data_IF_434753455243
#
_entry.id   IF_434753455243
#
_cell.length_a   1.000
_cell.length_b   1.000
_cell.length_c   1.000
_cell.angle_alpha   90.00
_cell.angle_beta   90.00
_cell.angle_gamma   90.00
#
_symmetry.space_group_name_H-M   'P 1'
#
loop_
_entity.id
_entity.type
_entity.pdbx_description
1 polymer ?
#
# COMPACT_ATOMS: atom_id res chain seq x y z
N UNK A 1 -2.69 12.32 -16.95
CA UNK A 1 -2.98 11.95 -16.35
C UNK A 1 -3.63 12.14 -15.37
N UNK A 2 -3.85 11.97 -15.23
CA UNK A 2 -4.68 11.96 -13.58
C UNK A 2 -4.94 10.59 -13.55
N UNK A 3 -5.61 10.27 -13.60
CA UNK A 3 -5.82 9.19 -12.22
C UNK A 3 -4.92 8.34 -11.82
N UNK A 4 -3.38 8.65 -11.54
CA UNK A 4 -2.59 7.87 -11.41
C UNK A 4 -2.07 8.79 -9.80
N UNK A 5 -1.88 7.91 -9.13
CA UNK A 5 -1.03 8.20 -7.64
C UNK A 5 0.19 9.04 -8.36
N UNK A 6 0.24 10.54 -7.82
CA UNK A 6 1.49 11.24 -8.43
C UNK A 6 2.34 10.60 -7.27
N UNK A 7 3.89 11.03 -7.92
CA UNK A 7 5.03 10.30 -7.56
C UNK A 7 5.30 10.78 -6.67
N UNK A 8 5.50 11.60 -5.62
CA UNK A 8 5.82 11.74 -4.25
C UNK A 8 4.51 11.17 -3.17
N UNK A 9 3.26 10.83 -3.73
CA UNK A 9 3.13 9.57 -3.06
C UNK A 9 3.51 8.45 -3.00
N UNK A 10 3.39 8.04 -4.94
CA UNK A 10 4.14 6.47 -4.50
C UNK A 10 5.34 6.43 -3.46
N UNK A 11 6.72 7.46 -3.76
CA UNK A 11 7.94 7.10 -3.49
C UNK A 11 7.46 6.86 -2.09
N UNK A 12 7.06 8.03 -1.47
CA UNK A 12 6.63 8.03 -0.02
C UNK A 12 6.14 6.74 0.98
N UNK A 13 5.09 6.08 -0.47
CA UNK A 13 4.04 4.77 0.35
C UNK A 13 5.51 3.61 0.39
N UNK A 14 5.89 3.77 -0.80
CA UNK A 14 7.36 2.78 -0.93
C UNK A 14 8.00 2.56 -0.29
N UNK A 15 8.62 3.82 0.32
CA UNK A 15 9.63 3.97 1.50
C UNK A 15 8.65 3.67 3.16
N UNK A 16 7.73 3.65 3.07
CA UNK A 16 6.90 3.47 4.15
C UNK A 16 7.12 2.03 4.61
N UNK A 17 6.94 1.29 3.64
CA UNK A 17 7.32 -0.53 3.97
C UNK A 17 8.54 -0.76 3.62
N UNK A 18 9.44 -0.42 3.92
CA UNK A 18 11.01 -0.46 3.64
C UNK A 18 11.44 0.10 5.13
N UNK A 19 10.38 0.85 6.13
CA UNK A 19 10.55 1.31 7.25
C UNK A 19 12.00 0.90 8.00
N UNK A 20 11.91 -0.98 7.86
CA UNK A 20 12.39 -2.19 8.94
C UNK A 20 13.92 -1.83 8.42
N UNK A 21 14.32 -1.40 6.99
CA UNK A 21 15.84 -1.41 7.08
C UNK A 21 16.33 -0.11 7.30
N UNK A 22 17.10 -0.01 8.34
CA UNK A 22 17.86 1.06 8.91
C UNK A 22 19.02 1.37 7.72
N UNK A 23 19.50 1.05 6.76
CA UNK A 23 20.48 1.30 6.18
C UNK A 23 19.85 1.78 4.76
N UNK A 24 19.09 1.98 4.20
CA UNK A 24 18.03 1.96 3.16
C UNK A 24 17.66 3.39 3.36
N UNK A 25 18.17 4.07 2.13
CA UNK A 25 17.94 5.45 2.20
C UNK A 25 17.54 5.83 0.52
N UNK A 26 17.57 6.73 0.41
CA UNK A 26 16.50 7.05 -1.02
C UNK A 26 17.10 8.75 -1.45
N UNK A 27 17.22 8.52 -3.04
CA UNK A 27 17.28 10.56 -3.34
C UNK A 27 15.87 10.42 -4.50
N UNK A 28 15.89 11.45 -4.90
CA UNK A 28 14.61 11.74 -5.50
C UNK A 28 15.26 12.11 -6.71
N UNK A 29 14.78 12.20 -7.86
CA UNK A 29 15.64 12.77 -9.26
C UNK A 29 13.98 12.39 -9.25
N UNK A 30 14.59 13.56 -11.10
CA UNK A 30 13.32 14.04 -12.17
C UNK A 30 12.66 12.46 -12.73
N UNK A 31 13.53 11.32 -12.64
CA UNK A 31 13.05 10.24 -13.15
C UNK A 31 12.44 9.34 -12.20
N UNK A 32 12.36 9.28 -10.93
CA UNK A 32 12.24 8.54 -9.60
C UNK A 32 13.09 8.60 -8.73
N UNK A 33 13.19 7.58 -8.51
CA UNK A 33 14.09 7.65 -6.87
C UNK A 33 15.11 6.42 -6.97
N UNK A 34 16.32 6.80 -6.49
CA UNK A 34 17.20 6.09 -6.42
C UNK A 34 17.15 5.61 -4.93
N UNK A 35 17.74 4.10 -4.52
CA UNK A 35 17.70 3.33 -3.55
C UNK A 35 18.73 3.13 -3.00
N UNK A 36 19.51 3.36 -2.08
CA UNK A 36 20.83 2.88 -1.45
C UNK A 36 20.81 2.23 -0.20
N UNK A 37 22.01 0.70 -0.11
CA UNK A 37 21.74 0.31 0.64
C UNK A 37 23.33 0.93 1.45
N UNK A 38 23.70 1.28 2.61
CA UNK A 38 24.83 1.89 3.06
C UNK A 38 24.93 3.06 2.26
N UNK A 39 26.56 2.95 1.45
CA UNK A 39 26.71 4.14 0.48
C UNK A 39 26.54 3.90 -0.99
N UNK A 40 26.03 2.32 -1.38
CA UNK A 40 26.11 1.60 -2.91
C UNK A 40 24.45 1.89 -3.30
N UNK A 41 24.61 2.90 -4.22
CA UNK A 41 23.26 2.45 -4.99
C UNK A 41 22.65 1.43 -5.65
N UNK A 42 21.91 0.55 -5.40
CA UNK A 42 21.65 -0.40 -5.46
C UNK A 42 20.63 -0.83 -6.48
N UNK A 43 19.35 0.28 -6.22
CA UNK A 43 18.61 0.49 -6.99
C UNK A 43 17.76 1.37 -7.59
N UNK A 44 16.76 1.42 -8.89
CA UNK A 44 16.03 2.70 -8.99
C UNK A 44 14.67 2.10 -9.17
N UNK A 45 13.54 3.47 -8.51
CA UNK A 45 12.10 3.16 -8.93
C UNK A 45 12.13 4.41 -9.76
N UNK A 46 11.25 3.84 -11.17
CA UNK A 46 10.63 4.87 -11.78
C UNK A 46 9.53 5.77 -11.33
N UNK A 47 9.51 6.26 -12.62
CA UNK A 47 8.03 7.23 -11.93
C UNK A 47 6.57 6.60 -12.09
N UNK A 48 6.66 5.27 -12.42
CA UNK A 48 5.66 4.55 -12.39
C UNK A 48 5.85 3.48 -11.66
N UNK A 49 6.81 3.04 -11.31
CA UNK A 49 6.91 2.34 -9.20
C UNK A 49 7.72 1.24 -9.92
N UNK A 50 8.41 0.93 -11.40
CA UNK A 50 9.19 -0.24 -11.96
C UNK A 50 10.37 -0.26 -11.09
N UNK A 51 10.63 -1.35 -10.61
CA UNK A 51 12.27 -0.95 -9.98
C UNK A 51 13.37 -1.98 -10.98
N UNK A 52 14.23 -1.22 -10.83
CA UNK A 52 15.45 -2.02 -11.39
C UNK A 52 16.81 -2.15 -11.14
N UNK A 53 17.42 -2.97 -11.07
CA UNK A 53 18.60 -3.50 -10.06
C UNK A 53 19.78 -2.90 -11.06
N UNK A 54 20.98 -1.94 -10.14
CA UNK A 54 21.92 -1.85 -10.93
C UNK A 54 23.06 -3.21 -10.82
N UNK A 55 23.19 -3.63 -10.00
CA UNK A 55 23.85 -4.81 -9.30
C UNK A 55 23.80 -5.61 -8.92
N UNK A 56 23.83 -6.98 -9.26
CA UNK A 56 22.84 -8.01 -8.65
C UNK A 56 24.00 -8.98 -8.92
N UNK A 57 25.06 -8.74 -8.90
CA UNK A 57 25.82 -10.32 -8.89
C UNK A 57 26.31 -10.75 -7.81
N UNK A 58 26.70 -10.03 -6.93
CA UNK A 58 27.41 -10.48 -5.51
C UNK A 58 26.04 -10.47 -4.20
N UNK A 59 25.06 -10.13 -4.54
CA UNK A 59 24.50 -10.14 -3.81
C UNK A 59 24.46 -10.83 -2.14
N UNK A 60 24.12 -10.25 -1.19
CA UNK A 60 24.21 -11.11 0.06
C UNK A 60 23.01 -11.19 0.53
N UNK A 61 22.63 -12.19 1.56
CA UNK A 61 21.52 -12.17 2.14
C UNK A 61 20.44 -11.00 2.57
N UNK A 62 21.42 -10.27 2.93
CA UNK A 62 20.82 -8.52 3.10
C UNK A 62 20.34 -7.90 1.87
N UNK A 63 21.11 -7.91 0.98
CA UNK A 63 21.02 -7.53 -0.21
C UNK A 63 19.53 -8.18 -0.42
N UNK A 64 19.40 -9.23 -0.95
CA UNK A 64 17.78 -10.13 -1.73
C UNK A 64 17.04 -9.74 -0.71
N UNK A 65 17.42 -9.50 0.70
CA UNK A 65 16.03 -9.29 1.27
C UNK A 65 15.37 -8.23 1.01
N UNK A 66 15.93 -7.32 1.19
CA UNK A 66 16.10 -5.41 0.77
C UNK A 66 15.08 -5.87 -0.75
N UNK A 67 16.14 -6.37 -1.55
CA UNK A 67 15.34 -6.41 -3.07
C UNK A 67 13.95 -7.10 -2.82
N UNK A 68 13.70 -8.10 -2.49
CA UNK A 68 12.11 -8.59 -2.16
C UNK A 68 11.32 -7.74 -1.71
N UNK A 69 11.74 -7.02 -0.65
CA UNK A 69 11.07 -6.19 0.01
C UNK A 69 10.37 -5.34 -0.82
N UNK A 70 11.49 -4.46 -1.48
CA UNK A 70 11.24 -3.42 -2.29
C UNK A 70 10.30 -3.94 -3.49
N UNK A 71 10.86 -5.05 -4.40
CA UNK A 71 9.56 -5.45 -5.08
C UNK A 71 8.25 -5.59 -4.77
N UNK A 72 8.58 -5.97 -3.90
CA UNK A 72 7.06 -6.23 -3.21
C UNK A 72 6.47 -4.85 -3.03
N UNK A 73 6.94 -3.99 -2.48
CA UNK A 73 6.65 -2.68 -1.62
C UNK A 73 5.80 -2.14 -2.95
N UNK A 74 6.94 -1.98 -4.06
CA UNK A 74 6.33 -1.84 -5.42
C UNK A 74 5.11 -1.69 -5.63
N UNK A 75 4.74 -2.95 -5.90
CA UNK A 75 3.72 -3.71 -6.00
C UNK A 75 2.71 -3.52 -5.55
N UNK A 76 2.94 -3.93 -4.11
CA UNK A 76 1.30 -2.98 -3.78
C UNK A 76 0.74 -1.50 -2.76
N UNK A 77 1.96 -1.18 -2.95
CA UNK A 77 1.51 0.68 -3.59
C UNK A 77 0.97 0.86 -4.80
N UNK A 78 1.04 0.40 -5.66
CA UNK A 78 1.03 0.60 -7.80
C UNK A 78 -0.69 -0.51 -7.57
N UNK A 79 -0.54 -1.67 -6.52
CA UNK A 79 -2.30 -1.74 -6.34
C UNK A 79 -3.24 -1.16 -5.63
N UNK A 80 -2.48 -0.96 -4.89
CA UNK A 80 -3.88 -0.01 -3.86
C UNK A 80 -4.16 1.33 -4.07
N UNK A 81 -3.13 1.91 -4.89
CA UNK A 81 -3.22 3.03 -5.40
C UNK A 81 -4.14 3.07 -6.48
N UNK A 82 -4.07 1.94 -7.40
CA UNK A 82 -5.41 1.95 -8.63
C UNK A 82 -6.14 1.67 -7.93
N UNK A 83 -6.36 0.52 -6.96
CA UNK A 83 -7.63 0.61 -6.18
C UNK A 83 -8.54 1.45 -5.86
N UNK A 84 -8.06 2.06 -4.63
CA UNK A 84 -8.39 3.75 -4.90
C UNK A 84 -8.69 4.50 -5.42
N UNK A 85 -8.12 4.72 -6.73
CA UNK A 85 -8.08 5.45 -8.15
C UNK A 85 -10.03 4.98 -8.46
N UNK A 86 -10.24 4.07 -8.60
CA UNK A 86 -11.23 3.16 -9.11
C UNK A 86 -12.25 3.18 -8.57
N UNK A 87 -12.24 3.44 -7.66
CA UNK A 87 -13.11 2.84 -6.30
C UNK A 87 -14.11 4.13 -5.82
N UNK A 88 -15.74 3.66 -5.80
CA UNK A 88 -16.53 4.36 -5.74
C UNK A 88 -16.76 5.40 -4.47
N UNK A 89 -17.01 6.31 -4.03
CA UNK A 89 -17.05 6.99 -2.32
C UNK A 89 -17.62 5.96 -1.58
N UNK A 90 -17.82 5.49 -0.24
CA UNK A 90 -18.11 4.89 0.53
C UNK A 90 -18.74 6.03 1.47
N UNK A 91 -20.09 5.95 1.33
CA UNK A 91 -21.13 6.64 2.17
C UNK A 91 -22.53 6.15 2.88
N UNK A 92 -22.25 5.97 4.27
CA UNK A 92 -22.94 5.34 5.39
C UNK A 92 -23.73 6.18 6.58
N UNK A 93 -24.13 5.37 6.69
CA UNK A 93 -25.05 6.66 8.62
C UNK A 93 -23.63 6.72 9.60
N UNK A 94 -23.09 7.56 10.26
CA UNK A 94 -22.51 7.82 11.42
C UNK A 94 -21.08 7.58 10.92
N UNK A 95 -20.19 7.48 9.48
CA UNK A 95 -19.28 7.72 9.18
C UNK A 95 -19.16 9.31 8.50
N UNK A 96 -18.09 10.06 8.89
CA UNK A 96 -17.62 11.40 9.35
C UNK A 96 -16.28 11.47 8.23
N UNK A 97 -15.85 10.43 8.04
CA UNK A 97 -14.52 10.72 7.20
C UNK A 97 -14.62 10.28 5.78
N UNK A 98 -14.38 10.17 4.76
CA UNK A 98 -14.44 10.37 3.46
C UNK A 98 -13.81 9.03 2.74
N UNK A 99 -14.50 7.59 2.97
CA UNK A 99 -13.85 6.50 2.37
C UNK A 99 -13.95 6.27 1.03
N UNK A 100 -13.65 5.32 0.14
CA UNK A 100 -13.52 4.79 -0.96
C UNK A 100 -13.97 3.19 -0.41
N UNK A 101 -15.05 2.61 -1.17
CA UNK A 101 -15.61 1.21 -0.92
C UNK A 101 -14.93 0.61 -2.23
N UNK A 102 -13.65 -0.33 -1.46
CA UNK A 102 -12.56 -1.32 -2.51
C UNK A 102 -13.48 -2.49 -2.32
N UNK A 103 -14.22 -3.23 -1.48
CA UNK A 103 -14.39 -4.88 -1.36
C UNK A 103 -15.81 -4.80 -0.52
N UNK A 104 -16.69 -5.35 -1.08
CA UNK A 104 -17.81 -5.55 -0.05
C UNK A 104 -18.47 -7.02 -0.24
N UNK A 105 -18.74 -7.65 0.42
CA UNK A 105 -19.35 -9.21 0.66
C UNK A 105 -19.34 -9.72 1.56
N UNK A 106 -21.09 -10.33 1.77
CA UNK A 106 -21.39 -10.75 2.87
C UNK A 106 -22.06 -9.71 4.11
N UNK A 107 -22.11 -8.55 4.28
CA UNK A 107 -22.15 -7.41 5.29
C UNK A 107 -20.55 -6.77 5.36
N UNK A 108 -19.36 -7.27 5.00
CA UNK A 108 -18.14 -7.23 5.01
C UNK A 108 -17.72 -6.19 4.28
N UNK A 109 -17.33 -5.09 4.56
CA UNK A 109 -16.80 -3.90 3.43
C UNK A 109 -15.23 -4.12 4.03
N UNK A 110 -14.37 -3.51 2.40
CA UNK A 110 -13.15 -2.84 2.84
C UNK A 110 -12.97 -1.57 2.21
N UNK A 111 -12.25 -1.22 3.08
CA UNK A 111 -12.34 0.75 2.51
C UNK A 111 -11.48 1.13 2.73
N UNK A 112 -11.07 2.33 2.22
CA UNK A 112 -10.20 2.61 2.41
C UNK A 112 -9.93 4.44 2.18
N UNK A 113 -8.88 5.27 2.45
CA UNK A 113 -8.98 6.50 2.45
C UNK A 113 -7.60 7.18 2.18
N UNK A 114 -7.34 8.40 1.82
CA UNK A 114 -6.31 9.14 2.18
C UNK A 114 -6.25 10.23 3.56
N UNK A 115 -5.16 10.00 4.05
CA UNK A 115 -5.12 10.33 5.08
C UNK A 115 -4.46 12.26 5.06
N UNK A 116 -5.15 13.45 5.58
CA UNK A 116 -4.52 14.44 5.43
C UNK A 116 -2.75 14.25 5.66
N UNK A 117 -2.24 13.47 6.27
CA UNK A 117 -0.71 13.60 6.44
C UNK A 117 -0.29 13.27 5.30
N UNK A 118 -0.81 12.59 4.16
CA UNK A 118 -0.33 11.95 2.79
C UNK A 118 -0.17 10.50 2.61
N UNK A 119 -0.49 9.64 3.42
CA UNK A 119 -0.59 8.21 3.81
C UNK A 119 -2.04 7.42 3.48
N UNK A 120 -2.08 6.57 3.13
CA UNK A 120 -3.21 5.60 3.64
C UNK A 120 -3.79 4.87 4.89
N UNK A 121 -4.93 4.73 4.30
CA UNK A 121 -5.82 3.41 5.68
C UNK A 121 -6.56 2.77 4.97
N UNK A 122 -6.45 1.71 5.43
CA UNK A 122 -7.65 0.74 5.60
C UNK A 122 -7.98 0.22 6.53
N UNK A 123 -9.73 -0.10 6.49
CA UNK A 123 -10.45 -0.94 7.24
C UNK A 123 -11.35 -1.55 7.13
N UNK A 124 -11.29 -2.52 7.79
CA UNK A 124 -12.38 -3.35 7.40
C UNK A 124 -13.63 -3.48 8.51
N UNK A 125 -15.20 -3.45 8.00
CA UNK A 125 -15.89 -3.28 9.00
C UNK A 125 -16.89 -4.32 8.31
N UNK A 126 -18.12 -4.78 9.44
CA UNK A 126 -19.13 -5.13 9.13
C UNK A 126 -20.36 -4.31 9.07
N UNK A 127 -21.04 -3.89 7.90
CA UNK A 127 -22.17 -3.50 7.62
C UNK A 127 -23.53 -3.86 7.74
N UNK A 128 -24.63 -2.69 8.51
CA UNK A 128 -25.95 -2.99 8.49
C UNK A 128 -26.25 -1.89 7.95
N UNK A 129 -28.03 -1.53 8.39
CA UNK A 129 -28.50 -0.41 7.98
C UNK A 129 -28.42 0.56 8.32
N UNK A 130 -27.70 0.83 9.50
CA UNK A 130 -27.69 1.95 10.56
C UNK A 130 -26.15 2.32 10.22
N UNK A 131 -24.88 1.73 9.59
CA UNK A 131 -23.71 2.23 9.29
C UNK A 131 -22.82 0.63 9.56
N UNK A 132 -21.89 1.15 9.85
CA UNK A 132 -20.47 0.37 10.38
C UNK A 132 -20.00 -0.03 11.57
N UNK A 133 -19.62 -1.17 11.99
CA UNK A 133 -19.49 -1.58 13.07
C UNK A 133 -18.18 -2.68 12.92
N UNK A 134 -17.39 -2.64 13.95
CA UNK A 134 -16.57 -3.82 14.10
C UNK A 134 -15.31 -3.60 13.32
N UNK A 135 -14.49 -2.39 13.79
CA UNK A 135 -13.69 -2.09 12.65
C UNK A 135 -12.60 -2.69 13.01
N UNK A 136 -11.96 -3.27 11.96
CA UNK A 136 -10.08 -3.31 11.82
C UNK A 136 -9.97 -2.69 11.35
N UNK A 137 -8.23 -2.02 11.23
CA UNK A 137 -8.14 -0.63 10.64
C UNK A 137 -6.24 -1.61 10.51
N UNK A 138 -5.74 -1.00 9.36
CA UNK A 138 -4.19 -1.96 9.24
C UNK A 138 -3.65 -0.66 8.66
N UNK A 139 -4.22 0.97 8.77
CA UNK A 139 -3.21 1.49 7.75
C UNK A 139 -2.89 1.59 6.66
N UNK A 140 -1.32 1.20 6.10
CA UNK A 140 -1.34 1.31 4.75
C UNK A 140 -0.92 -0.54 4.80
N UNK A 141 -1.21 -1.50 5.20
CA UNK A 141 -1.42 -2.70 5.65
C UNK A 141 -2.40 -3.43 4.75
N UNK A 142 -2.20 -2.94 2.95
CA UNK A 142 -3.43 -3.23 2.39
C UNK A 142 -3.47 -5.14 2.36
N UNK A 143 -2.08 -5.46 2.21
CA UNK A 143 -2.07 -6.75 2.42
C UNK A 143 -3.00 -7.69 3.46
N UNK A 144 -3.19 -7.17 4.67
CA UNK A 144 -3.19 -7.68 5.58
C UNK A 144 -5.06 -7.29 5.56
N UNK A 145 -5.47 -5.95 5.22
CA UNK A 145 -6.77 -5.94 5.25
C UNK A 145 -7.52 -6.63 4.55
N UNK A 146 -6.92 -6.82 3.39
CA UNK A 146 -7.47 -8.30 2.17
C UNK A 146 -7.57 -8.89 3.03
N UNK A 147 -6.75 -9.91 3.51
CA UNK A 147 -6.73 -11.27 4.36
C UNK A 147 -7.76 -11.04 5.20
N UNK A 148 -7.79 -9.88 5.85
CA UNK A 148 -8.87 -10.05 7.21
C UNK A 148 -10.61 -9.77 6.04
N UNK A 149 -10.40 -9.11 5.32
CA UNK A 149 -12.23 -8.99 4.77
C UNK A 149 -12.15 -10.03 3.94
N UNK A 150 -11.44 -10.75 3.68
CA UNK A 150 -11.57 -11.98 2.87
C UNK A 150 -12.27 -13.18 4.14
N UNK A 151 -11.19 -13.39 5.24
CA UNK A 151 -11.39 -14.15 6.51
C UNK A 151 -12.82 -13.84 7.13
N UNK A 152 -13.48 -12.12 7.50
CA UNK A 152 -14.63 -12.16 7.72
C UNK A 152 -16.15 -11.86 6.90
N UNK A 153 -16.00 -12.41 5.87
CA UNK A 153 -16.91 -12.15 4.89
C UNK A 153 -16.70 -13.40 4.09
N UNK A 154 -15.88 -14.62 4.74
CA UNK A 154 -16.07 -16.13 4.76
C UNK A 154 -15.67 -16.44 3.17
N UNK A 155 -14.86 -15.63 2.75
CA UNK A 155 -14.49 -16.10 1.56
C UNK A 155 -13.46 -17.02 1.52
N UNK A 156 -12.58 -16.43 2.31
CA UNK A 156 -11.41 -18.29 2.88
C UNK A 156 -11.66 -18.67 4.29
N UNK A 157 -11.23 -19.91 4.54
CA UNK A 157 -11.70 -20.16 5.74
C UNK A 157 -10.02 -19.81 6.67
N UNK A 158 -10.34 -19.78 7.90
CA UNK A 158 -10.04 -19.08 8.77
C UNK A 158 -9.24 -20.71 9.44
N UNK A 159 -7.98 -20.93 9.64
CA UNK A 159 -7.82 -21.96 10.67
C UNK A 159 -6.76 -21.69 11.09
#
# INVERSE_FOLDING_TARGET
MRGNMKNDQLFREIQSHMRRFEDVWYKRTEEGMEVYIADIKEFFVDNGGYVEQYNNVNGDEHYYEINDCLLSAAALVKEYGNAMEKAPDFKVPGLSQSYKLLAEYDNVVLAGRKLNSGGFEFVTWRQNYNGVEHGNYFGNNYSGAKEDFAARSGLVNEK
#
